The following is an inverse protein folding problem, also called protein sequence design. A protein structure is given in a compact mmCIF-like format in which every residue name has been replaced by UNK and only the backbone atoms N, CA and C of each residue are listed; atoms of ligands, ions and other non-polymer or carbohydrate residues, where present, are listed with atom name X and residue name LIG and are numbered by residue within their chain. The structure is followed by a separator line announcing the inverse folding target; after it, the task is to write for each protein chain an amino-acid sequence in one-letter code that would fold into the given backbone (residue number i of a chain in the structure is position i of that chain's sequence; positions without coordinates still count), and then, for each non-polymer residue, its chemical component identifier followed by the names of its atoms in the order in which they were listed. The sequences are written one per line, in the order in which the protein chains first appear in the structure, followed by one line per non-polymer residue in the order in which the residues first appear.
data_IF_926984753442
#
_entry.id   IF_926984753442
#
_cell.length_a   1.000
_cell.length_b   1.000
_cell.length_c   1.000
_cell.angle_alpha   90.00
_cell.angle_beta   90.00
_cell.angle_gamma   90.00
#
_symmetry.space_group_name_H-M   'P 1'
#
loop_
_entity.id
_entity.type
_entity.pdbx_description
1 polymer ?
#
# COMPACT_ATOMS: atom_id res chain seq x y z
N UNK A 1 6.68 9.69 -5.10
CA UNK A 1 4.63 10.66 -5.60
C UNK A 1 4.29 9.35 -4.39
N UNK A 2 4.35 7.91 -4.28
CA UNK A 2 3.81 7.22 -3.37
C UNK A 2 3.37 8.17 -1.68
N UNK A 3 4.77 8.36 -1.18
CA UNK A 3 4.98 8.81 -0.14
C UNK A 3 4.29 10.31 0.04
N UNK A 4 4.05 11.05 -1.23
CA UNK A 4 2.74 12.49 -1.02
C UNK A 4 1.38 11.65 -0.88
N UNK A 5 0.72 10.95 -1.60
CA UNK A 5 -0.35 10.43 -1.69
C UNK A 5 -0.48 9.49 -0.24
N UNK A 6 0.09 8.77 0.43
CA UNK A 6 -0.10 8.25 1.33
C UNK A 6 -0.47 9.20 2.36
N UNK A 7 0.52 10.49 2.65
CA UNK A 7 0.11 11.71 3.52
C UNK A 7 -0.74 12.10 3.11
N UNK A 8 -1.09 12.75 2.09
CA UNK A 8 -2.52 12.93 1.36
C UNK A 8 -3.69 12.58 1.90
N UNK A 9 -3.68 11.12 1.67
CA UNK A 9 -5.06 9.96 2.20
C UNK A 9 -4.73 9.85 3.97
N UNK A 10 -3.84 9.86 4.45
CA UNK A 10 -4.02 9.43 6.18
C UNK A 10 -4.53 10.97 6.31
N UNK A 11 -3.85 11.97 5.99
CA UNK A 11 -3.97 13.36 6.48
C UNK A 11 -5.56 13.66 6.25
N UNK A 12 -6.33 13.58 5.51
CA UNK A 12 -7.54 13.72 4.51
C UNK A 12 -8.52 12.95 5.69
N UNK A 13 -8.16 11.21 5.81
CA UNK A 13 -8.51 10.64 6.76
C UNK A 13 -9.31 11.33 8.35
N UNK A 14 -7.76 11.03 8.56
CA UNK A 14 -7.79 11.79 9.92
C UNK A 14 -8.37 13.30 10.04
N UNK A 15 -8.19 14.16 9.05
CA UNK A 15 -8.80 15.16 9.16
C UNK A 15 -10.37 15.18 9.31
N UNK A 16 -10.93 14.35 8.56
CA UNK A 16 -12.05 13.82 8.79
C UNK A 16 -13.13 13.47 9.60
N UNK A 17 -12.25 12.39 9.89
CA UNK A 17 -12.33 11.49 11.40
C UNK A 17 -12.40 12.56 13.02
N UNK A 18 -11.27 13.07 13.21
CA UNK A 18 -10.74 13.70 14.14
C UNK A 18 -11.65 15.30 14.00
N UNK A 19 -11.40 15.66 12.51
CA UNK A 19 -12.85 17.01 12.42
C UNK A 19 -13.79 16.64 13.01
N UNK A 20 -14.94 15.86 12.51
CA UNK A 20 -15.87 15.79 12.87
C UNK A 20 -16.15 14.86 14.92
N UNK A 21 -15.47 14.30 15.07
CA UNK A 21 -15.70 14.33 16.65
C UNK A 21 -15.08 15.28 16.86
N UNK A 22 -14.34 16.17 17.02
CA UNK A 22 -13.84 17.36 17.91
C UNK A 22 -14.90 17.89 17.21
N UNK A 23 -15.07 18.30 16.38
CA UNK A 23 -16.38 19.71 15.65
C UNK A 23 -17.93 19.16 16.81
N UNK A 24 -18.00 17.81 16.80
CA UNK A 24 -18.92 17.52 17.71
C UNK A 24 -18.64 17.77 19.31
N UNK A 25 -17.65 17.96 19.90
CA UNK A 25 -17.34 18.08 21.10
C UNK A 25 -17.21 19.81 21.76
N UNK A 26 -15.72 20.43 20.61
CA UNK A 26 -15.68 21.32 20.84
C UNK A 26 -16.70 23.20 20.29
N UNK A 27 -16.96 22.76 19.11
CA UNK A 27 -17.66 24.02 18.71
C UNK A 27 -17.04 24.45 17.75
N UNK A 28 -17.99 24.90 16.24
CA UNK A 28 -16.93 25.32 15.46
C UNK A 28 -16.44 26.60 15.58
N UNK A 29 -16.68 27.20 16.26
CA UNK A 29 -16.63 28.90 17.08
C UNK A 29 -15.33 28.56 17.46
N UNK A 30 -14.25 27.98 18.16
CA UNK A 30 -13.10 27.37 18.92
C UNK A 30 -12.00 26.66 17.87
N UNK A 31 -12.78 26.15 17.14
CA UNK A 31 -12.04 25.85 15.70
C UNK A 31 -11.47 26.64 14.84
N UNK A 32 -11.74 28.16 14.98
CA UNK A 32 -11.53 28.86 13.89
C UNK A 32 -10.00 29.98 14.53
N UNK A 33 -9.87 29.78 16.29
CA UNK A 33 -8.54 30.93 16.20
C UNK A 33 -7.71 29.39 16.71
N UNK A 34 -7.28 28.68 15.43
CA UNK A 34 -5.80 28.06 15.36
C UNK A 34 -4.69 28.83 15.86
N UNK A 35 -4.02 28.29 16.87
CA UNK A 35 -2.44 29.25 17.09
C UNK A 35 -1.53 29.26 15.81
N UNK A 36 -1.62 29.66 15.04
CA UNK A 36 -0.49 30.02 14.24
C UNK A 36 0.18 28.64 13.23
N UNK A 37 -1.05 27.71 12.63
CA UNK A 37 -0.90 26.83 11.24
C UNK A 37 0.31 26.15 11.68
N UNK A 38 0.48 25.80 12.78
CA UNK A 38 1.82 24.78 13.18
C UNK A 38 1.06 23.35 13.14
N UNK A 39 1.90 22.52 13.03
CA UNK A 39 1.33 21.08 13.25
C UNK A 39 2.35 20.60 13.84
N UNK A 40 2.68 20.63 15.24
CA UNK A 40 3.69 19.87 15.73
C UNK A 40 3.56 18.40 16.12
N UNK A 41 4.37 17.53 16.54
CA UNK A 41 4.09 15.95 16.38
C UNK A 41 5.67 15.08 16.74
N UNK A 42 5.50 14.45 16.72
CA UNK A 42 7.26 13.38 16.92
C UNK A 42 8.06 13.66 16.04
N UNK A 43 7.48 14.42 14.74
CA UNK A 43 8.97 14.59 13.83
C UNK A 43 9.86 15.30 14.27
N UNK A 44 9.39 16.46 15.53
CA UNK A 44 10.25 16.72 15.87
C UNK A 44 11.16 17.02 16.92
N UNK A 45 10.80 15.47 17.06
CA UNK A 45 11.94 14.80 18.17
C UNK A 45 13.32 15.16 18.47
N UNK A 46 13.45 15.10 17.05
CA UNK A 46 15.34 14.71 16.59
C UNK A 46 15.32 16.57 17.46
N UNK A 47 14.60 17.41 17.11
CA UNK A 47 15.17 18.81 16.87
C UNK A 47 15.06 19.08 18.71
N UNK A 48 13.54 18.46 19.12
CA UNK A 48 13.38 19.02 20.78
C UNK A 48 14.66 18.46 21.30
N UNK A 49 15.07 17.07 20.88
CA UNK A 49 16.05 15.87 21.81
C UNK A 49 17.33 17.13 21.58
N UNK A 50 17.79 17.76 20.92
CA UNK A 50 19.28 18.85 20.94
C UNK A 50 18.94 19.71 22.35
N UNK A 51 17.67 20.25 22.30
CA UNK A 51 17.48 21.19 23.46
C UNK A 51 17.67 20.24 24.64
N UNK A 52 17.38 19.10 24.90
CA UNK A 52 17.27 18.52 25.77
C UNK A 52 18.52 17.91 26.73
N UNK A 53 19.49 17.65 25.81
CA UNK A 53 20.50 17.12 26.10
C UNK A 53 21.34 18.45 26.17
N UNK A 54 21.62 19.37 25.38
CA UNK A 54 21.98 20.70 25.99
C UNK A 54 21.64 21.15 27.44
N UNK A 55 20.50 21.37 27.23
CA UNK A 55 20.01 21.71 29.25
C UNK A 55 20.66 20.56 30.06
N UNK A 56 20.79 19.33 29.91
CA UNK A 56 21.59 18.31 30.52
C UNK A 56 22.68 18.95 30.73
N UNK A 57 23.36 19.44 29.75
CA UNK A 57 24.90 20.01 29.44
C UNK A 57 24.88 21.91 30.33
N UNK A 58 24.11 22.33 30.96
CA UNK A 58 23.84 23.22 31.80
C UNK A 58 23.26 24.50 31.35
N UNK A 59 22.92 24.33 30.04
CA UNK A 59 22.34 25.49 29.46
C UNK A 59 20.65 25.42 30.19
N UNK A 60 20.67 26.40 30.72
CA UNK A 60 19.21 26.53 31.77
C UNK A 60 17.86 27.16 30.24
N UNK A 61 18.21 27.96 29.60
CA UNK A 61 17.41 27.90 28.86
C UNK A 61 16.68 27.29 28.00
N UNK A 62 17.11 26.54 27.73
CA UNK A 62 16.68 24.94 26.72
C UNK A 62 15.52 24.19 27.89
N UNK A 63 15.62 24.24 29.02
CA UNK A 63 14.48 23.66 29.70
C UNK A 63 13.01 24.58 29.17
N UNK A 64 13.04 25.59 29.19
CA UNK A 64 11.63 26.03 28.40
C UNK A 64 11.10 24.97 27.25
N UNK A 65 11.77 24.56 26.43
CA UNK A 65 11.60 23.69 25.57
C UNK A 65 10.81 22.33 26.31
N UNK A 66 11.12 22.24 27.50
CA UNK A 66 11.39 20.34 27.88
C UNK A 66 9.50 20.06 28.16
N UNK A 67 8.56 21.15 27.73
CA UNK A 67 6.97 20.61 28.17
C UNK A 67 6.49 19.75 26.04
N UNK A 68 7.33 20.85 25.31
CA UNK A 68 7.44 20.07 23.81
C UNK A 68 8.10 19.06 23.41
N UNK A 69 9.25 18.84 24.22
CA UNK A 69 10.02 17.39 24.12
C UNK A 69 9.23 16.44 24.89
N UNK A 70 8.76 16.37 26.18
CA UNK A 70 7.66 15.64 26.61
C UNK A 70 6.38 15.34 26.33
N UNK A 71 5.79 16.11 25.06
CA UNK A 71 4.87 15.89 24.44
C UNK A 71 5.54 15.15 23.02
N UNK A 72 6.50 15.50 22.40
CA UNK A 72 7.10 14.61 21.46
C UNK A 72 7.59 13.33 21.27
N UNK A 73 7.51 13.15 22.81
CA UNK A 73 8.04 11.48 23.42
C UNK A 73 6.94 11.26 23.54
N UNK A 74 5.73 11.52 24.03
CA UNK A 74 4.59 10.56 24.49
C UNK A 74 3.58 10.24 23.74
N UNK A 75 3.46 11.40 22.28
CA UNK A 75 2.07 11.97 22.02
C UNK A 75 2.52 11.73 20.63
N UNK A 76 1.57 11.75 19.73
CA UNK A 76 1.67 11.37 18.54
C UNK A 76 1.97 12.98 17.85
N UNK A 77 0.50 13.37 17.04
CA UNK A 77 0.41 14.77 16.21
C UNK A 77 -0.39 15.44 17.03
N UNK A 78 0.11 16.93 16.89
CA UNK A 78 -0.75 17.80 17.98
C UNK A 78 -1.12 19.08 17.16
N UNK A 79 -2.24 19.64 17.69
CA UNK A 79 -2.89 20.82 17.23
C UNK A 79 -3.04 21.96 18.11
N UNK A 80 -2.55 22.90 18.15
CA UNK A 80 -2.63 23.94 19.27
C UNK A 80 -3.79 25.47 18.99
N UNK A 81 -4.40 25.14 19.89
CA UNK A 81 -6.00 26.16 19.85
C UNK A 81 -5.68 26.91 21.01
N UNK A 82 -6.38 28.25 20.50
CA UNK A 82 -6.28 28.95 22.08
C UNK A 82 -7.61 27.94 22.87
N UNK A 83 -6.88 27.86 24.17
CA UNK A 83 -6.83 27.56 25.19
C UNK A 83 -7.56 25.83 25.64
N UNK A 84 -7.40 25.31 23.80
CA UNK A 84 -7.05 23.77 24.12
C UNK A 84 -5.87 23.44 23.28
N UNK A 85 -5.87 21.90 23.25
CA UNK A 85 -4.61 21.42 22.19
C UNK A 85 -5.55 20.54 21.54
N UNK A 86 -6.00 19.89 20.29
CA UNK A 86 -5.90 18.25 19.91
C UNK A 86 -4.68 17.43 19.88
N UNK A 87 -4.60 16.25 20.49
CA UNK A 87 -2.99 15.51 20.69
C UNK A 87 -3.61 14.15 20.40
N UNK A 88 -3.02 13.84 19.22
CA UNK A 88 -3.07 11.97 18.70
C UNK A 88 -2.29 11.43 19.77
N UNK A 89 -3.14 10.23 19.76
CA UNK A 89 -1.93 9.17 20.74
C UNK A 89 -1.07 8.97 19.49
N UNK A 90 0.14 7.82 19.95
CA UNK A 90 0.69 7.00 19.16
C UNK A 90 0.15 5.61 18.94
N UNK A 91 0.36 5.13 17.36
CA UNK A 91 -0.07 3.60 17.58
C UNK A 91 0.55 2.75 18.70
N UNK A 92 -0.49 1.94 19.19
CA UNK A 92 -0.44 0.56 20.21
C UNK A 92 1.07 -0.43 19.41
N UNK A 93 0.49 -0.72 18.05
CA UNK A 93 1.40 -1.25 17.19
C UNK A 93 1.61 -0.71 15.79
N UNK A 94 2.82 -0.71 15.28
CA UNK A 94 3.73 -0.76 14.04
C UNK A 94 4.09 -1.51 13.48
N UNK A 95 3.97 -2.07 12.30
CA UNK A 95 4.46 -3.48 11.82
C UNK A 95 4.89 -2.84 10.47
N UNK A 96 6.54 -3.56 10.01
CA UNK A 96 6.88 -2.80 9.03
C UNK A 96 7.82 -4.28 8.51
N UNK A 97 8.24 -4.10 7.22
CA UNK A 97 9.09 -5.10 6.67
C UNK A 97 10.53 -4.41 6.81
N UNK A 98 10.95 -5.33 6.27
CA UNK A 98 12.56 -5.57 6.24
C UNK A 98 13.45 -4.15 5.81
N UNK A 99 12.29 -3.25 4.57
CA UNK A 99 12.98 -2.55 3.95
C UNK A 99 12.57 -1.24 4.64
N UNK A 100 11.49 -1.59 6.23
CA UNK A 100 10.59 -0.30 6.60
C UNK A 100 9.88 0.58 6.62
N UNK A 101 9.04 -0.51 5.25
CA UNK A 101 7.47 0.14 5.00
C UNK A 101 6.38 -0.43 5.83
N UNK A 102 5.13 0.12 6.13
CA UNK A 102 4.00 -0.72 6.51
C UNK A 102 3.77 -1.68 6.00
N UNK A 103 3.67 -2.95 7.05
CA UNK A 103 3.57 -4.28 6.32
C UNK A 103 3.31 -5.30 7.72
N UNK A 104 2.07 -5.51 7.46
CA UNK A 104 1.77 -6.88 8.50
C UNK A 104 0.89 -7.60 7.61
N UNK A 105 0.87 -9.08 7.55
CA UNK A 105 0.32 -10.24 6.75
C UNK A 105 -0.67 -10.89 7.36
N UNK A 106 -1.11 -10.86 8.89
CA UNK A 106 -1.89 -11.64 9.22
C UNK A 106 -2.94 -10.25 10.44
N UNK A 107 -2.70 -8.63 9.97
CA UNK A 107 -3.68 -7.96 10.72
C UNK A 107 -2.73 -6.77 9.93
N UNK A 108 -3.46 -5.94 11.31
CA UNK A 108 -3.33 -4.24 11.25
C UNK A 108 -1.80 -3.85 10.93
N UNK A 109 -1.27 -3.03 9.86
CA UNK A 109 -0.01 -3.02 10.16
C UNK A 109 0.17 -1.22 11.07
N UNK A 110 -0.84 -0.94 11.48
CA UNK A 110 -0.84 -0.03 12.07
C UNK A 110 -2.34 0.06 13.14
N UNK A 111 -2.08 -0.18 14.45
CA UNK A 111 -3.66 -0.33 15.09
C UNK A 111 -3.32 0.55 16.21
N UNK A 112 -4.59 1.19 16.94
CA UNK A 112 -4.25 2.68 18.36
C UNK A 112 -5.22 1.97 19.38
N UNK A 113 -4.92 2.17 20.74
CA UNK A 113 -5.48 1.96 22.07
C UNK A 113 -7.00 1.83 21.51
N UNK A 114 -7.43 2.85 21.19
CA UNK A 114 -8.86 2.96 20.46
C UNK A 114 -9.77 1.77 19.87
N UNK A 115 -8.32 0.75 19.25
CA UNK A 115 -8.82 -0.12 17.80
C UNK A 115 -9.33 0.38 16.33
N UNK A 116 -8.99 1.64 16.58
CA UNK A 116 -8.76 2.13 15.11
C UNK A 116 -7.19 1.72 14.35
N UNK A 117 -7.28 1.38 13.43
CA UNK A 117 -5.73 1.07 12.76
C UNK A 117 -6.54 0.92 11.11
N UNK A 118 -5.67 0.36 10.37
CA UNK A 118 -5.37 0.14 9.01
C UNK A 118 -4.12 -1.06 8.77
N UNK A 119 -4.76 -1.74 7.58
CA UNK A 119 -4.11 -2.73 6.70
C UNK A 119 -3.11 -2.13 6.03
N UNK A 120 -1.52 -2.86 5.95
CA UNK A 120 -1.07 -2.23 4.78
C UNK A 120 0.28 -3.44 4.39
N UNK A 121 -0.07 -3.57 2.95
CA UNK A 121 1.10 -4.63 2.21
C UNK A 121 2.35 -3.79 1.68
N UNK A 122 3.56 -3.96 2.03
CA UNK A 122 5.10 -3.63 1.89
C UNK A 122 4.47 -1.46 1.18
N UNK A 123 3.82 -1.35 2.34
CA UNK A 123 3.12 0.54 2.05
C UNK A 123 2.70 0.65 1.36
N UNK A 124 1.87 -0.25 0.57
CA UNK A 124 0.43 0.15 0.03
C UNK A 124 -0.51 -0.54 1.40
N UNK A 125 -1.43 0.88 1.78
CA UNK A 125 -2.89 1.00 2.16
C UNK A 125 -3.50 -0.18 1.31
N UNK A 126 -4.30 -1.14 2.03
CA UNK A 126 -5.37 -2.05 1.87
C UNK A 126 -6.35 -1.84 2.67
N UNK A 127 -7.29 -1.37 1.99
CA UNK A 127 -8.78 -1.45 2.16
C UNK A 127 -9.10 -2.75 2.90
N UNK A 128 -9.82 -2.82 4.55
CA UNK A 128 -9.82 -4.10 5.42
C UNK A 128 -10.69 -4.91 4.24
N UNK A 129 -11.94 -5.05 3.85
CA UNK A 129 -12.67 -5.67 2.68
C UNK A 129 -11.59 -6.58 1.66
N UNK A 130 -10.40 -6.47 1.93
CA UNK A 130 -9.80 -6.78 0.89
C UNK A 130 -8.35 -7.32 1.26
N UNK A 131 -8.43 -7.95 2.83
CA UNK A 131 -8.25 -8.43 3.47
C UNK A 131 -8.51 -9.75 4.00
N UNK A 132 -9.24 -10.13 3.26
CA UNK A 132 -10.15 -11.79 3.60
C UNK A 132 -9.08 -12.97 2.90
N UNK A 133 -9.41 -13.85 3.41
CA UNK A 133 -8.41 -14.61 2.75
C UNK A 133 -9.45 -15.83 1.80
N UNK A 134 -10.49 -15.18 1.25
CA UNK A 134 -11.51 -15.99 0.56
C UNK A 134 -11.52 -15.08 -0.85
N UNK A 135 -10.85 -14.18 -0.88
CA UNK A 135 -11.91 -13.67 -2.10
C UNK A 135 -11.28 -13.74 -3.42
N UNK A 136 -12.18 -14.08 -4.67
CA UNK A 136 -11.95 -14.31 -5.56
C UNK A 136 -11.46 -13.79 -6.48
N UNK A 137 -10.83 -14.34 -8.16
CA UNK A 137 -10.16 -13.56 -9.04
C UNK A 137 -11.41 -12.10 -9.19
N UNK A 138 -12.44 -12.56 -9.59
CA UNK A 138 -13.55 -11.42 -10.30
C UNK A 138 -13.42 -10.05 -9.22
N UNK A 139 -12.98 -10.38 -7.66
CA UNK A 139 -13.64 -9.15 -6.72
C UNK A 139 -11.53 -8.71 -7.30
N UNK A 140 -11.30 -9.51 -6.87
CA UNK A 140 -9.43 -9.14 -7.40
C UNK A 140 -9.44 -7.94 -8.63
N UNK A 141 -9.58 -8.78 -9.87
CA UNK A 141 -10.00 -7.99 -10.87
C UNK A 141 -10.60 -6.65 -10.65
N UNK A 142 -11.60 -6.34 -10.12
CA UNK A 142 -12.22 -5.51 -9.78
C UNK A 142 -11.66 -4.15 -9.50
N UNK A 143 -10.84 -4.77 -8.71
CA UNK A 143 -10.11 -3.26 -7.98
C UNK A 143 -9.52 -2.09 -8.97
N UNK A 144 -9.85 -0.96 -8.79
CA UNK A 144 -9.85 0.12 -10.25
C UNK A 144 -8.12 0.26 -9.55
N UNK A 145 -7.50 0.36 -8.18
CA UNK A 145 -6.51 0.90 -7.91
C UNK A 145 -5.11 0.11 -8.40
N UNK A 146 -4.29 -0.22 -9.25
CA UNK A 146 -3.23 -0.61 -9.87
C UNK A 146 -2.30 -1.28 -8.53
N UNK A 147 -2.00 -0.35 -7.49
CA UNK A 147 -1.16 -0.85 -6.45
C UNK A 147 -1.81 -1.64 -5.48
N UNK A 148 -2.87 -1.44 -5.41
CA UNK A 148 -3.66 -2.11 -4.31
C UNK A 148 -4.14 -3.58 -4.91
N UNK A 149 -4.25 -3.60 -6.29
CA UNK A 149 -4.69 -4.92 -6.94
C UNK A 149 -4.05 -5.79 -7.03
N UNK A 150 -2.33 -5.01 -7.22
CA UNK A 150 -1.51 -6.03 -7.33
C UNK A 150 -0.73 -6.32 -5.79
N UNK A 151 -1.19 -6.02 -4.85
CA UNK A 151 -1.03 -6.14 -3.48
C UNK A 151 -1.96 -6.92 -2.74
N UNK A 152 -3.07 -7.04 -3.40
CA UNK A 152 -4.02 -8.04 -3.02
C UNK A 152 -3.51 -9.26 -4.31
N UNK A 153 -3.26 -9.03 -5.17
CA UNK A 153 -2.74 -10.49 -5.51
C UNK A 153 -1.68 -11.37 -5.15
N UNK A 154 -0.73 -10.50 -4.22
CA UNK A 154 0.64 -10.99 -4.07
C UNK A 154 -0.09 -11.64 -2.67
N UNK A 155 -1.00 -10.58 -1.90
CA UNK A 155 -1.39 -11.42 -0.66
C UNK A 155 -2.27 -13.06 -0.74
N UNK A 156 -2.97 -12.62 -1.65
CA UNK A 156 -4.07 -14.05 -2.18
C UNK A 156 -2.77 -14.93 -2.84
N UNK A 157 -2.02 -14.79 -2.97
CA UNK A 157 -1.27 -16.06 -4.27
C UNK A 157 -1.62 -16.52 -5.80
N UNK A 158 -1.03 -16.17 -6.71
CA UNK A 158 -1.97 -17.05 -7.90
C UNK A 158 -2.45 -18.01 -8.29
N UNK A 159 -1.58 -18.91 -7.65
CA UNK A 159 -2.15 -20.31 -7.12
C UNK A 159 -3.87 -20.61 -6.78
N UNK A 160 -4.08 -20.06 -6.00
CA UNK A 160 -5.50 -19.59 -5.01
C UNK A 160 -6.65 -18.89 -6.67
N UNK A 161 -5.54 -17.72 -6.88
CA UNK A 161 -6.83 -16.79 -8.36
C UNK A 161 -6.73 -17.74 -9.46
N UNK A 162 -5.72 -18.56 -9.62
CA UNK A 162 -5.51 -19.35 -10.88
C UNK A 162 -6.49 -20.28 -10.54
N UNK A 163 -7.20 -21.05 -9.92
CA UNK A 163 -8.06 -21.94 -9.19
C UNK A 163 -9.51 -21.83 -9.78
N UNK A 164 -9.63 -20.38 -9.72
CA UNK A 164 -10.94 -19.76 -10.18
C UNK A 164 -10.97 -19.25 -11.62
N UNK A 165 -10.08 -19.64 -12.68
CA UNK A 165 -10.03 -19.40 -13.78
C UNK A 165 -10.48 -21.02 -14.45
N UNK A 166 -10.42 -21.84 -13.65
CA UNK A 166 -10.49 -23.21 -14.22
C UNK A 166 -9.20 -23.35 -15.07
N UNK A 167 -9.80 -24.67 -16.18
CA UNK A 167 -8.14 -25.06 -17.30
C UNK A 167 -8.00 -23.93 -17.76
N UNK A 168 -6.74 -24.11 -18.53
CA UNK A 168 -6.23 -23.22 -19.88
C UNK A 168 -6.73 -23.17 -20.85
N UNK A 169 -6.91 -21.83 -21.28
CA UNK A 169 -7.63 -22.26 -23.08
C UNK A 169 -6.29 -22.89 -24.00
N UNK A 170 -5.01 -22.62 -23.54
CA UNK A 170 -3.92 -22.98 -24.24
C UNK A 170 -2.39 -22.49 -23.02
N UNK A 171 -1.38 -23.46 -23.22
CA UNK A 171 -0.20 -23.68 -22.67
C UNK A 171 0.67 -23.40 -24.00
N UNK A 172 1.85 -23.17 -23.64
CA UNK A 172 3.39 -23.07 -24.35
C UNK A 172 4.25 -22.47 -23.44
N UNK A 173 5.84 -23.15 -24.28
CA UNK A 173 6.76 -22.53 -23.57
C UNK A 173 7.00 -21.11 -23.52
N UNK A 174 7.50 -20.78 -22.86
CA UNK A 174 7.91 -19.17 -22.72
C UNK A 174 9.29 -18.97 -23.58
N UNK A 175 9.13 -18.21 -25.12
CA UNK A 175 10.69 -17.98 -25.63
C UNK A 175 11.44 -16.99 -24.74
N UNK A 176 10.77 -16.39 -23.93
CA UNK A 176 11.65 -15.08 -23.34
C UNK A 176 12.28 -15.62 -21.85
N UNK A 177 11.82 -16.94 -21.48
CA UNK A 177 12.01 -17.01 -20.14
C UNK A 177 12.38 -18.55 -20.30
N UNK A 178 13.13 -19.36 -20.26
CA UNK A 178 13.95 -20.68 -20.60
C UNK A 178 13.25 -21.90 -19.31
N UNK A 179 12.59 -22.84 -19.77
CA UNK A 179 11.99 -23.79 -18.52
C UNK A 179 11.03 -23.13 -17.88
N UNK A 180 10.08 -22.01 -18.11
CA UNK A 180 8.76 -21.85 -17.83
C UNK A 180 7.88 -21.50 -18.86
N UNK A 181 6.35 -21.66 -18.31
CA UNK A 181 5.49 -21.77 -19.80
C UNK A 181 4.68 -20.65 -19.39
N UNK A 182 3.72 -20.16 -20.33
CA UNK A 182 2.83 -19.15 -20.47
C UNK A 182 1.33 -19.96 -20.78
N UNK A 183 0.36 -19.41 -19.52
CA UNK A 183 -0.95 -20.07 -19.60
C UNK A 183 -1.89 -19.25 -20.00
N UNK A 184 -2.47 -19.38 -20.82
CA UNK A 184 -3.84 -18.22 -21.65
C UNK A 184 -4.98 -19.08 -20.97
N UNK A 185 -5.77 -18.22 -20.38
CA UNK A 185 -7.04 -18.13 -19.79
C UNK A 185 -8.10 -17.72 -20.07
N UNK A 186 -9.28 -18.06 -19.97
CA UNK A 186 -10.38 -17.20 -19.93
C UNK A 186 -10.85 -16.43 -18.94
N UNK A 187 -11.10 -15.55 -19.27
CA UNK A 187 -11.72 -14.37 -17.61
C UNK A 187 -13.32 -14.57 -17.71
N UNK A 188 -13.88 -14.60 -16.71
CA UNK A 188 -15.50 -14.61 -16.35
C UNK A 188 -16.46 -13.57 -16.81
N UNK A 189 -16.95 -13.50 -17.88
CA UNK A 189 -18.30 -12.26 -18.28
C UNK A 189 -18.20 -11.64 -17.46
N UNK A 190 -18.57 -9.95 -18.13
CA UNK A 190 -19.07 -9.25 -16.91
C UNK A 190 -18.08 -8.62 -16.22
N UNK A 191 -16.97 -8.79 -15.86
CA UNK A 191 -15.77 -8.27 -15.47
C UNK A 191 -15.31 -7.05 -16.23
N UNK A 192 -15.15 -7.28 -17.50
CA UNK A 192 -14.30 -6.42 -18.34
C UNK A 192 -15.69 -5.70 -19.41
N UNK A 193 -15.46 -4.65 -20.25
CA UNK A 193 -17.07 -4.33 -20.48
C UNK A 193 -16.61 -5.09 -22.03
N UNK A 194 -15.05 -5.74 -22.19
CA UNK A 194 -14.83 -6.16 -24.09
C UNK A 194 -14.54 -7.63 -23.33
N UNK A 195 -14.38 -8.85 -23.71
CA UNK A 195 -14.21 -10.27 -23.63
C UNK A 195 -12.95 -10.04 -23.63
N UNK A 196 -12.22 -10.27 -22.55
CA UNK A 196 -10.78 -10.62 -22.38
C UNK A 196 -10.03 -11.62 -22.15
N UNK A 197 -8.87 -12.26 -22.09
CA UNK A 197 -8.02 -13.05 -21.86
C UNK A 197 -6.99 -12.56 -20.48
N UNK A 198 -6.77 -13.74 -19.86
CA UNK A 198 -5.84 -13.44 -18.97
C UNK A 198 -4.28 -14.41 -19.27
N UNK A 199 -3.18 -13.53 -19.66
CA UNK A 199 -1.95 -14.35 -19.79
C UNK A 199 -1.18 -14.60 -18.32
N UNK A 200 -1.09 -15.45 -17.71
CA UNK A 200 -0.54 -15.90 -16.99
C UNK A 200 1.12 -16.20 -17.15
N UNK A 201 2.37 -16.14 -16.22
CA UNK A 201 3.66 -15.76 -16.81
C UNK A 201 5.09 -15.44 -15.51
N UNK A 202 5.55 -16.42 -15.24
CA UNK A 202 6.80 -16.30 -14.50
C UNK A 202 7.67 -15.18 -14.80
N UNK A 203 8.26 -14.49 -13.87
CA UNK A 203 9.21 -13.34 -14.02
C UNK A 203 10.99 -14.23 -14.68
N UNK A 204 11.45 -13.61 -15.82
CA UNK A 204 12.57 -14.18 -15.78
C UNK A 204 13.70 -14.20 -15.04
N UNK A 205 13.72 -12.86 -14.11
CA UNK A 205 14.19 -12.87 -13.14
C UNK A 205 13.82 -13.15 -11.50
N UNK A 206 14.56 -13.48 -10.61
CA UNK A 206 14.30 -13.50 -9.31
C UNK A 206 13.72 -12.18 -8.93
N UNK A 207 13.55 -11.75 -7.58
CA UNK A 207 13.21 -10.80 -6.98
C UNK A 207 14.56 -10.87 -6.23
N UNK A 208 14.67 -9.29 -4.84
CA UNK A 208 15.92 -9.06 -4.33
C UNK A 208 15.69 -10.23 -3.28
N UNK A 209 15.08 -11.10 -3.10
CA UNK A 209 15.07 -12.42 -2.38
C UNK A 209 15.60 -13.55 -2.82
N UNK A 210 15.36 -13.78 -4.00
CA UNK A 210 15.73 -14.58 -4.79
C UNK A 210 13.99 -15.60 -5.28
N UNK A 211 12.92 -14.99 -5.07
CA UNK A 211 11.97 -15.65 -5.24
C UNK A 211 11.42 -15.23 -6.75
N UNK A 212 11.08 -16.06 -7.20
CA UNK A 212 10.72 -16.13 -8.58
C UNK A 212 8.45 -15.54 -8.46
N UNK A 213 8.56 -14.59 -9.47
CA UNK A 213 7.46 -13.56 -8.91
C UNK A 213 6.65 -13.91 -10.65
N UNK A 214 4.98 -14.43 -10.51
CA UNK A 214 4.02 -14.85 -11.42
C UNK A 214 3.32 -13.62 -11.55
N UNK A 215 3.14 -12.79 -12.82
CA UNK A 215 2.33 -11.71 -13.13
C UNK A 215 1.06 -12.91 -14.12
N UNK A 216 0.41 -12.07 -14.41
CA UNK A 216 -1.17 -11.84 -14.95
C UNK A 216 -1.48 -10.52 -15.77
N UNK A 217 -1.40 -10.22 -17.28
CA UNK A 217 -1.63 -9.58 -18.19
C UNK A 217 -2.93 -9.89 -18.49
N UNK A 218 -3.58 -8.77 -19.28
CA UNK A 218 -5.06 -9.15 -19.73
C UNK A 218 -5.14 -8.66 -21.14
N UNK A 219 -5.63 -9.48 -21.78
CA UNK A 219 -5.45 -9.35 -23.46
C UNK A 219 -6.76 -9.71 -24.19
N UNK A 220 -7.10 -9.19 -25.56
CA UNK A 220 -7.76 -9.24 -26.03
C UNK A 220 -8.20 -10.39 -26.37
N UNK A 221 -9.81 -11.09 -26.13
CA UNK A 221 -10.25 -12.93 -26.39
C UNK A 221 -9.60 -13.13 -27.88
N UNK A 222 -9.74 -12.23 -28.81
CA UNK A 222 -9.42 -12.63 -29.84
C UNK A 222 -8.14 -13.61 -29.96
N UNK A 223 -7.19 -13.48 -29.17
CA UNK A 223 -5.99 -13.95 -29.28
C UNK A 223 -5.74 -15.04 -28.16
N UNK A 224 -5.78 -16.28 -29.09
CA UNK A 224 -5.58 -17.46 -28.58
C UNK A 224 -4.39 -18.30 -28.86
N UNK A 225 -3.13 -17.59 -29.00
CA UNK A 225 -1.91 -18.51 -28.15
C UNK A 225 -0.90 -17.59 -27.78
N UNK A 226 -0.67 -17.78 -26.22
CA UNK A 226 -0.04 -17.60 -25.21
C UNK A 226 1.23 -16.76 -25.70
N UNK A 227 2.07 -16.96 -26.64
CA UNK A 227 3.42 -16.57 -27.01
C UNK A 227 2.66 -15.27 -27.54
N UNK A 228 1.62 -15.11 -28.63
CA UNK A 228 1.31 -13.72 -28.96
C UNK A 228 0.22 -13.12 -27.91
N UNK A 229 -0.36 -13.47 -27.16
CA UNK A 229 -0.65 -13.15 -25.80
C UNK A 229 0.01 -12.09 -25.54
N UNK A 230 1.59 -13.22 -25.04
CA UNK A 230 2.38 -12.11 -24.46
C UNK A 230 3.32 -10.98 -25.31
N UNK A 231 3.41 -11.27 -26.69
CA UNK A 231 3.79 -10.59 -27.55
C UNK A 231 3.25 -9.13 -27.65
N UNK A 232 1.59 -9.33 -27.68
CA UNK A 232 0.75 -8.52 -27.92
C UNK A 232 1.14 -7.02 -26.18
N UNK A 233 1.11 -8.05 -25.41
CA UNK A 233 1.28 -7.34 -23.77
C UNK A 233 2.56 -6.37 -24.10
N UNK A 234 3.60 -6.81 -24.63
CA UNK A 234 5.08 -6.08 -24.47
C UNK A 234 4.76 -4.81 -25.68
N UNK A 235 3.64 -5.17 -26.70
CA UNK A 235 3.52 -4.37 -27.93
C UNK A 235 4.66 -5.00 -29.05
N UNK A 236 4.67 -6.09 -29.27
CA UNK A 236 6.03 -6.26 -29.98
C UNK A 236 5.23 -7.60 -30.95
N UNK A 237 5.51 -7.41 -32.20
CA UNK A 237 5.00 -8.78 -33.29
C UNK A 237 5.77 -10.39 -32.58
N UNK A 238 4.53 -10.65 -32.47
CA UNK A 238 4.69 -12.26 -32.28
C UNK A 238 6.01 -12.42 -32.57
N UNK A 239 6.63 -12.66 -33.83
CA UNK A 239 8.19 -13.11 -34.24
C UNK A 239 9.33 -12.58 -33.66
N UNK A 240 9.27 -11.16 -33.36
CA UNK A 240 10.04 -10.66 -32.34
C UNK A 240 10.56 -11.41 -30.90
N UNK A 241 9.06 -11.63 -30.30
CA UNK A 241 9.02 -12.07 -28.65
C UNK A 241 9.61 -13.48 -28.99
N UNK A 242 8.95 -14.63 -29.88
CA UNK A 242 9.43 -15.95 -29.92
C UNK A 242 11.06 -16.04 -30.71
N UNK A 243 11.51 -14.77 -30.81
CA UNK A 243 13.36 -15.27 -30.82
C UNK A 243 13.80 -14.81 -29.68
N UNK A 244 12.98 -13.97 -28.69
CA UNK A 244 13.78 -13.85 -27.45
C UNK A 244 14.48 -15.17 -26.37
N UNK A 245 15.61 -14.77 -26.52
CA UNK A 245 16.85 -15.97 -25.47
C UNK A 245 16.39 -15.64 -24.09
N UNK A 246 16.02 -14.37 -23.08
CA UNK A 246 15.91 -14.03 -22.08
C UNK A 246 14.99 -12.25 -22.12
N UNK A 247 14.14 -12.90 -21.00
CA UNK A 247 13.41 -11.50 -20.39
C UNK A 247 13.49 -11.40 -18.88
N UNK A 248 13.87 -10.11 -19.22
CA UNK A 248 14.15 -9.40 -17.80
C UNK A 248 13.03 -8.62 -16.96
#
# INVERSE_FOLDING_TARGET
QVGAQVRAQVGAQVRAQVGAQVYAQVGVDRLRNWYGGRIAGQHWAGYYSYYYVMGQLGVTECHRMAGQMLTALSAGWWWCYQGFAVVTDRPAELHRDAQGRLHCADGMAVRYRDGWGFHAWHGVRIPAELCASDLSLSRVISIGNSEVRRSVIEMTGWDKLESDLGEPVAVAADPGNPGRELALYDVPAGLYEERVRLVLMTNGSPDRSGAERRYGETVPATISDPVEAQAWAYGVPRSVYAALERRT
#
